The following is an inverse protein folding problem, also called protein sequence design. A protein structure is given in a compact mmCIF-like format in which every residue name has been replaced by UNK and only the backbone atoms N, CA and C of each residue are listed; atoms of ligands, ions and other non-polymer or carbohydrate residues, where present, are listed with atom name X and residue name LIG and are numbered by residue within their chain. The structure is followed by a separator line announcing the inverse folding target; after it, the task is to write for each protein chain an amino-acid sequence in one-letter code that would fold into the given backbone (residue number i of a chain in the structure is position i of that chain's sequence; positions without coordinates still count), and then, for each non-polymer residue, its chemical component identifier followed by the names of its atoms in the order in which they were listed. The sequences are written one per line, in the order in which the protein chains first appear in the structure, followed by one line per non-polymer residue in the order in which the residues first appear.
data_IF_121143802029
#
_entry.id   IF_121143802029
#
_cell.length_a   1.000
_cell.length_b   1.000
_cell.length_c   1.000
_cell.angle_alpha   90.00
_cell.angle_beta   90.00
_cell.angle_gamma   90.00
#
_symmetry.space_group_name_H-M   'P 1'
#
loop_
_entity.id
_entity.type
_entity.pdbx_description
1 polymer ?
#
# COMPACT_ATOMS: atom_id res chain seq x y z
N UNK A 1 -26.02 -17.37 15.26
CA UNK A 1 -25.01 -16.80 14.78
C UNK A 1 -24.90 -16.47 13.35
N UNK A 2 -25.14 -16.33 12.44
CA UNK A 2 -25.21 -15.61 10.86
C UNK A 2 -26.08 -14.39 11.37
N UNK A 3 -27.34 -13.95 11.95
CA UNK A 3 -27.33 -12.42 12.32
C UNK A 3 -25.83 -11.90 12.91
N UNK A 4 -24.82 -12.21 13.76
CA UNK A 4 -24.07 -11.90 14.33
C UNK A 4 -22.77 -11.39 13.17
N UNK A 5 -22.82 -12.11 12.43
CA UNK A 5 -21.46 -12.27 11.22
C UNK A 5 -22.15 -10.96 10.11
N UNK A 6 -23.70 -11.07 10.09
CA UNK A 6 -23.79 -9.94 9.26
C UNK A 6 -23.93 -8.64 9.81
N UNK A 7 -23.93 -8.61 10.62
CA UNK A 7 -23.52 -7.27 11.82
C UNK A 7 -22.53 -6.76 12.11
N UNK A 8 -21.48 -7.82 12.04
CA UNK A 8 -19.97 -7.30 12.14
C UNK A 8 -19.56 -7.26 10.83
N UNK A 9 -19.60 -7.90 9.82
CA UNK A 9 -19.25 -8.75 8.95
C UNK A 9 -17.94 -7.32 8.32
N UNK A 10 -18.26 -6.16 8.53
CA UNK A 10 -17.49 -4.64 7.77
C UNK A 10 -16.02 -5.04 9.19
N UNK A 11 -16.28 -5.05 10.24
CA UNK A 11 -15.29 -5.41 11.67
C UNK A 11 -14.45 -6.62 11.06
N UNK A 12 -14.89 -7.42 11.40
CA UNK A 12 -14.52 -8.71 10.64
C UNK A 12 -13.52 -9.09 9.68
N UNK A 13 -13.49 -8.14 8.47
CA UNK A 13 -12.77 -8.36 7.63
C UNK A 13 -11.19 -7.54 7.49
N UNK A 14 -11.21 -6.49 8.72
CA UNK A 14 -10.36 -5.78 9.03
C UNK A 14 -9.23 -6.75 9.77
N UNK A 15 -9.63 -8.18 9.80
CA UNK A 15 -8.85 -9.21 10.32
C UNK A 15 -7.58 -9.41 9.25
N UNK A 16 -7.95 -9.43 7.88
CA UNK A 16 -7.35 -9.68 6.69
C UNK A 16 -6.06 -8.74 7.18
N UNK A 17 -6.17 -6.86 6.63
CA UNK A 17 -5.19 -6.66 6.81
C UNK A 17 -4.38 -6.94 7.82
N UNK A 18 -4.89 -7.70 8.92
CA UNK A 18 -3.60 -7.93 10.72
C UNK A 18 -2.91 -9.09 9.99
N UNK A 19 -3.66 -10.08 9.43
CA UNK A 19 -3.17 -11.35 9.19
C UNK A 19 -1.98 -11.12 7.89
N UNK A 20 -2.37 -9.88 7.20
CA UNK A 20 -1.37 -9.73 6.14
C UNK A 20 0.03 -9.32 7.03
N UNK A 21 -0.05 -8.75 7.51
CA UNK A 21 0.76 -7.77 8.60
C UNK A 21 1.87 -8.96 9.01
N UNK A 22 1.30 -10.16 9.43
CA UNK A 22 1.82 -11.03 10.33
C UNK A 22 2.64 -12.02 9.14
N UNK A 23 2.01 -12.18 7.98
CA UNK A 23 2.78 -12.27 6.58
C UNK A 23 4.08 -11.64 6.59
N UNK A 24 3.64 -10.24 6.19
CA UNK A 24 4.84 -9.61 5.50
C UNK A 24 6.15 -9.86 6.97
N UNK A 25 5.46 -9.85 8.06
CA UNK A 25 6.57 -9.89 9.66
C UNK A 25 7.37 -11.23 8.93
N UNK A 26 6.77 -12.39 8.98
CA UNK A 26 7.62 -13.76 8.58
C UNK A 26 8.22 -14.06 7.46
N UNK A 27 7.68 -13.13 6.39
CA UNK A 27 8.32 -12.84 4.65
C UNK A 27 9.66 -11.81 5.20
N UNK A 28 9.73 -10.57 5.95
CA UNK A 28 10.64 -9.96 6.07
C UNK A 28 12.33 -11.03 6.92
N UNK A 29 11.44 -11.57 7.88
CA UNK A 29 12.51 -12.43 8.90
C UNK A 29 13.00 -13.66 8.24
N UNK A 30 12.55 -14.09 7.30
CA UNK A 30 13.39 -14.97 5.89
C UNK A 30 13.90 -14.89 5.12
N UNK A 31 13.64 -13.60 4.30
CA UNK A 31 14.61 -12.23 3.61
C UNK A 31 15.78 -11.92 4.34
N UNK A 32 15.55 -11.69 5.60
CA UNK A 32 17.06 -11.09 6.18
C UNK A 32 18.05 -11.92 6.21
N UNK A 33 17.77 -13.83 6.38
CA UNK A 33 18.77 -14.56 6.29
C UNK A 33 19.11 -14.99 5.09
N UNK A 34 18.64 -13.79 3.77
CA UNK A 34 19.44 -14.54 2.81
C UNK A 34 20.50 -13.87 2.71
N UNK A 35 21.60 -14.96 1.93
CA UNK A 35 23.06 -13.73 1.57
C UNK A 35 22.83 -13.68 0.42
N UNK A 36 22.11 -13.59 -0.84
CA UNK A 36 21.85 -13.22 -2.34
C UNK A 36 20.96 -12.34 -2.41
N UNK A 37 21.00 -10.60 -2.45
CA UNK A 37 20.44 -10.22 -2.69
C UNK A 37 20.35 -9.56 -3.96
N UNK A 38 19.39 -9.07 -4.83
CA UNK A 38 19.13 -8.49 -5.94
C UNK A 38 18.99 -7.21 -5.82
N UNK A 39 19.77 -6.38 -6.71
CA UNK A 39 19.68 -4.89 -6.99
C UNK A 39 18.40 -4.50 -8.23
N UNK A 40 17.86 -3.63 -7.76
CA UNK A 40 16.86 -3.24 -8.99
C UNK A 40 16.84 -1.80 -9.41
N UNK A 41 18.26 -1.32 -9.05
CA UNK A 41 18.24 0.03 -9.08
C UNK A 41 18.97 0.37 -10.72
N UNK A 42 17.99 1.32 -10.96
CA UNK A 42 17.76 2.14 -12.38
C UNK A 42 18.79 3.49 -12.52
N UNK A 43 20.16 3.58 -13.88
CA UNK A 43 20.36 4.49 -14.06
C UNK A 43 19.39 5.75 -13.65
N UNK A 44 18.40 5.93 -13.88
CA UNK A 44 16.97 6.98 -13.74
C UNK A 44 17.24 7.27 -12.45
N UNK A 45 17.64 6.62 -11.27
CA UNK A 45 17.55 6.39 -10.05
C UNK A 45 18.67 7.68 -9.17
N UNK A 46 19.66 7.42 -10.14
CA UNK A 46 20.78 8.34 -9.82
C UNK A 46 20.57 9.93 -10.27
N UNK A 47 19.52 10.62 -11.12
CA UNK A 47 19.31 11.99 -10.96
C UNK A 47 18.13 12.00 -10.32
N UNK A 48 17.27 11.34 -9.29
CA UNK A 48 16.38 11.54 -8.00
C UNK A 48 17.36 12.20 -7.18
N UNK A 49 17.29 13.27 -6.58
CA UNK A 49 17.56 13.88 -5.40
C UNK A 49 17.33 13.41 -3.83
N UNK A 50 17.98 12.78 -3.47
CA UNK A 50 17.59 12.85 -1.70
C UNK A 50 16.95 13.98 -1.20
N UNK A 51 15.43 14.40 -0.95
CA UNK A 51 14.94 15.01 0.34
C UNK A 51 14.51 14.19 1.62
N UNK A 52 15.45 15.05 2.86
CA UNK A 52 14.75 14.30 4.11
C UNK A 52 13.16 14.05 4.30
N UNK A 53 13.10 15.69 4.32
CA UNK A 53 11.91 15.98 4.46
C UNK A 53 10.39 14.52 3.97
N UNK A 54 10.81 14.24 2.60
CA UNK A 54 10.02 13.29 1.81
C UNK A 54 10.13 12.02 2.94
N UNK A 55 11.14 11.40 3.60
CA UNK A 55 11.23 10.10 4.87
C UNK A 55 10.20 10.44 5.59
N UNK A 56 9.67 11.51 6.54
CA UNK A 56 8.81 11.28 7.43
C UNK A 56 7.19 11.15 6.04
N UNK A 57 7.13 11.76 5.22
CA UNK A 57 6.28 11.89 4.55
C UNK A 57 6.25 9.96 3.41
N UNK A 58 7.26 9.50 3.48
CA UNK A 58 6.88 7.95 3.39
C UNK A 58 6.58 7.26 4.51
N UNK A 59 6.90 7.62 5.19
CA UNK A 59 6.35 6.86 6.83
C UNK A 59 4.74 6.98 7.26
N UNK A 60 4.62 8.06 6.62
CA UNK A 60 3.01 8.29 6.66
C UNK A 60 2.27 8.15 5.89
N UNK A 61 2.56 6.87 4.91
CA UNK A 61 1.70 5.47 4.10
C UNK A 61 0.84 4.95 5.04
N UNK A 62 1.28 4.63 6.18
CA UNK A 62 0.10 3.73 7.04
C UNK A 62 -0.98 4.34 7.13
N UNK A 63 -0.84 5.88 8.36
CA UNK A 63 -1.99 6.34 8.13
C UNK A 63 -2.85 6.28 7.01
N UNK A 64 -2.00 6.73 5.70
CA UNK A 64 -2.90 7.16 4.51
C UNK A 64 -3.67 5.76 4.19
N UNK A 65 -3.28 4.82 4.43
CA UNK A 65 -3.62 3.18 4.30
C UNK A 65 -5.25 3.40 5.09
N UNK A 66 -4.39 3.65 6.18
CA UNK A 66 -5.86 3.05 7.24
C UNK A 66 -6.83 4.20 7.15
N UNK A 67 -6.72 5.72 6.89
CA UNK A 67 -7.95 6.66 6.51
C UNK A 67 -8.67 6.20 5.40
N UNK A 68 -8.12 5.63 4.01
CA UNK A 68 -8.81 4.47 3.00
C UNK A 68 -9.80 3.79 3.16
N UNK A 69 -9.49 2.82 4.14
CA UNK A 69 -9.89 2.22 4.74
C UNK A 69 -11.05 2.02 5.44
N UNK A 70 -10.81 3.21 6.47
CA UNK A 70 -11.57 3.96 7.75
C UNK A 70 -13.12 4.79 7.01
N UNK A 71 -12.20 5.49 5.74
CA UNK A 71 -13.09 6.02 4.68
C UNK A 71 -14.71 5.16 4.07
N UNK A 72 -13.81 4.05 3.83
CA UNK A 72 -14.96 3.31 2.88
C UNK A 72 -15.57 2.18 4.11
N UNK A 73 -15.16 2.38 4.66
CA UNK A 73 -15.74 1.71 6.18
C UNK A 73 -17.09 2.50 6.57
N UNK A 74 -17.17 3.68 6.38
CA UNK A 74 -18.45 4.40 6.72
C UNK A 74 -18.89 4.61 5.39
N UNK A 75 -18.54 4.05 4.36
CA UNK A 75 -19.11 4.78 3.08
C UNK A 75 -20.28 3.49 2.80
N UNK A 76 -21.39 3.64 2.16
CA UNK A 76 -22.36 2.33 2.30
C UNK A 76 -21.50 2.06 0.77
N UNK A 77 -22.34 0.84 0.72
CA UNK A 77 -21.60 -0.17 -0.58
C UNK A 77 -20.66 -1.14 -0.38
N UNK A 78 -20.06 -1.38 -1.55
CA UNK A 78 -19.18 -2.63 -1.48
C UNK A 78 -17.26 -2.41 -1.72
N UNK A 79 -17.29 -1.08 -2.04
CA UNK A 79 -16.04 -0.54 -2.21
C UNK A 79 -15.04 -0.48 -1.01
N UNK A 80 -15.72 -0.91 0.01
CA UNK A 80 -14.80 -1.18 1.15
C UNK A 80 -14.55 -2.98 1.31
N UNK A 81 -15.23 -3.69 0.92
CA UNK A 81 -14.88 -4.99 0.75
C UNK A 81 -13.64 -5.17 -0.24
N UNK A 82 -14.19 -4.08 -1.46
CA UNK A 82 -13.21 -4.14 -2.87
C UNK A 82 -11.72 -3.66 -2.30
N UNK A 83 -11.64 -2.63 -1.65
CA UNK A 83 -10.35 -2.16 -0.78
C UNK A 83 -9.93 -3.39 -0.27
N UNK A 84 -10.24 -4.00 0.87
CA UNK A 84 -9.58 -5.04 1.90
C UNK A 84 -9.26 -5.70 0.26
N UNK A 85 -10.24 -6.50 -0.41
CA UNK A 85 -9.12 -7.97 -0.83
C UNK A 85 -8.76 -7.13 -2.07
N UNK A 86 -8.65 -6.26 -2.47
CA UNK A 86 -7.24 -6.01 -3.42
C UNK A 86 -6.16 -5.38 -3.14
N UNK A 87 -6.18 -4.98 -1.93
CA UNK A 87 -4.82 -4.72 -0.89
C UNK A 87 -4.49 -6.21 -0.87
N UNK A 88 -5.42 -7.04 -0.17
CA UNK A 88 -4.66 -8.48 0.03
C UNK A 88 -4.17 -9.15 -1.03
N UNK A 89 -4.58 -9.02 -2.14
CA UNK A 89 -4.27 -9.66 -3.44
C UNK A 89 -3.03 -8.76 -4.02
N UNK A 90 -3.00 -7.62 -3.61
CA UNK A 90 -1.49 -6.74 -4.32
C UNK A 90 -0.36 -7.39 -3.32
N UNK A 91 -1.10 -6.98 -1.65
CA UNK A 91 0.52 -7.45 -0.97
C UNK A 91 0.61 -8.99 -0.52
N UNK A 92 -0.20 -10.33 -1.15
CA UNK A 92 0.45 -11.51 -1.37
C UNK A 92 0.94 -11.52 -2.43
N UNK A 93 1.04 -10.67 -3.88
CA UNK A 93 1.36 -10.68 -4.59
C UNK A 93 2.80 -10.34 -4.60
N UNK A 94 2.86 -9.52 -3.77
CA UNK A 94 4.28 -8.38 -3.61
C UNK A 94 5.00 -9.11 -2.40
N UNK A 95 4.49 -9.77 -1.80
CA UNK A 95 4.82 -11.07 -0.36
C UNK A 95 5.95 -11.87 -1.34
N UNK A 96 5.28 -12.85 -2.22
CA UNK A 96 5.51 -13.94 -3.25
C UNK A 96 6.91 -13.04 -4.09
N UNK A 97 6.87 -12.57 -4.26
CA UNK A 97 8.14 -11.41 -5.45
C UNK A 97 9.24 -11.66 -4.23
N UNK A 98 8.64 -11.02 -3.53
CA UNK A 98 9.77 -10.61 -2.40
C UNK A 98 10.94 -11.69 -1.74
N UNK A 99 9.80 -12.54 -1.67
CA UNK A 99 10.47 -14.39 -0.89
C UNK A 99 11.43 -14.84 -1.92
N UNK A 100 10.67 -13.93 -3.14
CA UNK A 100 11.72 -15.50 -4.56
C UNK A 100 12.94 -14.25 -5.14
N UNK A 101 12.77 -12.77 -5.35
CA UNK A 101 13.87 -11.71 -5.17
C UNK A 101 13.95 -10.95 -4.14
N UNK A 102 14.57 -11.09 -3.31
CA UNK A 102 14.96 -10.55 -1.71
C UNK A 102 15.77 -9.53 -2.67
N UNK A 103 15.41 -7.97 -2.39
CA UNK A 103 16.35 -6.77 -2.82
C UNK A 103 16.81 -5.93 -1.29
N UNK A 104 18.01 -5.17 -1.46
CA UNK A 104 18.43 -4.75 -0.37
C UNK A 104 18.32 -3.25 -0.77
N UNK A 105 18.03 -2.58 0.11
CA UNK A 105 18.79 -0.92 -0.43
C UNK A 105 18.98 -0.38 0.85
N UNK A 106 20.27 0.22 0.45
CA UNK A 106 21.17 1.12 0.69
C UNK A 106 20.66 2.69 1.48
N UNK A 107 20.37 2.74 3.01
CA UNK A 107 19.28 3.91 3.34
C UNK A 107 20.18 4.86 3.35
N UNK A 108 19.89 6.25 2.48
CA UNK A 108 20.97 7.49 2.84
C UNK A 108 20.50 7.58 5.11
N UNK A 109 22.19 8.17 4.87
CA UNK A 109 22.14 8.67 6.83
C UNK A 109 21.11 10.10 6.65
N UNK A 110 20.30 10.02 7.56
CA UNK A 110 19.22 11.04 7.71
C UNK A 110 18.76 11.18 9.56
N UNK A 111 19.06 12.29 10.05
CA UNK A 111 18.88 12.57 10.93
C UNK A 111 19.09 11.10 12.17
N UNK A 112 19.35 11.73 13.70
CA UNK A 112 19.47 10.69 14.98
C UNK A 112 18.47 10.33 15.35
N UNK A 113 17.40 10.77 15.11
CA UNK A 113 16.30 10.28 16.18
C UNK A 113 16.02 9.02 16.01
N UNK A 114 15.63 8.59 17.63
CA UNK A 114 15.34 7.21 18.32
C UNK A 114 14.11 6.56 17.36
N UNK A 115 13.31 7.54 16.94
CA UNK A 115 11.48 6.83 16.33
C UNK A 115 12.01 6.32 14.59
N UNK A 116 13.07 7.35 14.55
CA UNK A 116 13.45 7.12 12.99
C UNK A 116 14.32 5.51 12.64
N UNK A 117 15.22 5.78 13.14
CA UNK A 117 16.09 4.42 13.26
C UNK A 117 15.17 3.33 14.05
N UNK A 118 14.11 3.47 14.96
CA UNK A 118 13.16 2.09 15.21
C UNK A 118 12.40 1.60 14.21
N UNK A 119 12.10 3.15 13.19
CA UNK A 119 11.13 2.45 11.83
C UNK A 119 11.70 2.05 10.80
N UNK A 120 12.93 2.58 11.19
CA UNK A 120 14.14 2.06 10.07
C UNK A 120 14.87 0.42 10.43
N UNK A 121 14.72 0.18 11.49
CA UNK A 121 15.00 -1.20 12.04
C UNK A 121 15.46 -2.24 10.94
N UNK A 122 14.36 -2.15 10.50
CA UNK A 122 13.87 -3.54 8.89
C UNK A 122 14.40 -2.94 7.26
N UNK A 123 15.06 -1.38 7.52
CA UNK A 123 15.32 -0.74 6.34
C UNK A 123 16.21 -1.18 5.52
N UNK A 124 17.40 -1.70 5.92
CA UNK A 124 18.28 -2.45 4.84
C UNK A 124 17.53 -3.53 4.01
N UNK A 125 16.37 -3.94 3.91
CA UNK A 125 15.44 -4.86 3.51
C UNK A 125 14.69 -3.92 2.58
N UNK A 126 14.70 -4.08 0.84
CA UNK A 126 13.65 -3.58 0.82
C UNK A 126 12.30 -4.26 0.15
N UNK A 127 11.17 -3.99 0.32
CA UNK A 127 10.43 -4.43 -0.25
C UNK A 127 10.42 -4.77 -1.42
N UNK A 128 10.31 -5.65 -2.39
CA UNK A 128 10.17 -5.62 -3.81
C UNK A 128 8.84 -6.45 -3.93
N UNK A 129 8.44 -5.99 -4.82
CA UNK A 129 7.64 -4.59 -5.14
C UNK A 129 7.48 -3.59 -4.03
N UNK A 130 7.35 -2.37 -4.37
CA UNK A 130 7.22 -1.61 -3.12
C UNK A 130 5.53 -1.23 -2.70
N UNK A 131 5.45 -2.50 -1.38
CA UNK A 131 4.19 -2.19 -0.57
C UNK A 131 3.55 -1.46 -0.86
N UNK A 132 3.97 -0.23 -0.20
CA UNK A 132 3.32 1.02 -0.16
C UNK A 132 2.83 1.69 -1.28
N UNK A 133 3.34 1.98 -2.29
CA UNK A 133 2.91 2.31 -3.43
C UNK A 133 1.65 1.36 -4.03
N UNK A 134 2.13 -0.12 -3.73
CA UNK A 134 0.51 -0.89 -3.99
C UNK A 134 -0.66 -0.57 -3.35
N UNK A 135 -0.50 -0.44 -2.14
CA UNK A 135 -1.38 0.17 -1.17
C UNK A 135 -2.32 1.33 -1.13
N UNK A 136 -1.19 2.36 -1.61
CA UNK A 136 -1.81 3.61 -1.87
C UNK A 136 -2.63 3.48 -3.18
N UNK A 137 -1.78 2.72 -4.03
CA UNK A 137 -2.58 2.79 -5.46
C UNK A 137 -3.75 2.15 -5.39
N UNK A 138 -4.13 1.04 -4.69
CA UNK A 138 -5.23 0.39 -4.48
C UNK A 138 -6.33 2.03 -4.17
N UNK A 139 -5.89 2.52 -3.02
CA UNK A 139 -7.19 3.08 -2.60
C UNK A 139 -7.30 4.31 -3.63
N UNK A 140 -6.28 4.75 -4.51
CA UNK A 140 -6.38 5.40 -5.50
C UNK A 140 -7.33 5.61 -6.86
N UNK A 141 -7.34 3.90 -7.16
CA UNK A 141 -8.09 3.50 -8.29
C UNK A 141 -9.61 3.27 -7.87
N UNK A 142 -9.66 3.15 -6.12
CA UNK A 142 -11.02 2.73 -5.69
C UNK A 142 -11.68 3.99 -5.88
N UNK A 143 -10.64 4.95 -5.35
CA UNK A 143 -11.99 6.19 -5.15
C UNK A 143 -12.01 6.83 -6.52
N UNK A 144 -11.42 6.57 -7.97
CA UNK A 144 -12.18 7.08 -9.25
C UNK A 144 -12.99 6.16 -9.23
N UNK A 145 -13.05 4.62 -8.71
CA UNK A 145 -14.44 4.30 -9.17
C UNK A 145 -15.24 4.48 -8.46
N UNK A 146 -15.07 4.76 -7.32
CA UNK A 146 -16.31 5.48 -6.35
C UNK A 146 -16.98 6.84 -7.07
N UNK A 147 -16.09 7.64 -7.93
CA UNK A 147 -16.50 8.53 -8.86
C UNK A 147 -17.71 8.27 -10.02
N UNK A 148 -17.06 7.22 -10.52
CA UNK A 148 -18.11 6.25 -11.33
C UNK A 148 -18.87 6.31 -11.12
N UNK A 149 -19.53 5.57 -10.26
CA UNK A 149 -20.45 5.47 -9.45
C UNK A 149 -21.09 6.34 -8.71
N UNK A 150 -20.74 7.24 -8.20
CA UNK A 150 -21.45 8.12 -7.38
C UNK A 150 -20.90 9.91 -7.78
N UNK A 151 -21.54 9.79 -9.13
CA UNK A 151 -21.38 10.82 -9.82
C UNK A 151 -21.99 12.30 -8.94
N UNK A 152 -22.90 12.47 -8.15
CA UNK A 152 -23.77 13.38 -7.69
C UNK A 152 -23.17 13.37 -6.01
N UNK A 153 -22.42 12.46 -5.43
CA UNK A 153 -22.03 12.69 -4.11
C UNK A 153 -21.79 13.74 -3.35
N UNK A 154 -21.95 14.24 -2.68
CA UNK A 154 -21.90 15.43 -1.86
C UNK A 154 -20.30 15.07 -1.55
N UNK A 155 -19.67 13.83 -1.05
CA UNK A 155 -18.78 13.41 -0.49
C UNK A 155 -17.61 13.19 -1.82
N UNK A 156 -17.67 13.15 -2.52
CA UNK A 156 -16.69 13.53 -3.87
C UNK A 156 -15.93 14.32 -4.47
N UNK A 157 -15.60 15.80 -3.84
CA UNK A 157 -14.62 16.52 -3.62
C UNK A 157 -13.79 15.85 -2.85
N UNK A 158 -14.19 15.80 -1.47
CA UNK A 158 -13.19 14.76 -0.65
C UNK A 158 -12.63 13.72 -0.90
N UNK A 159 -12.97 13.19 -1.52
CA UNK A 159 -12.83 11.27 -2.52
C UNK A 159 -11.38 11.72 -3.15
N UNK A 160 -11.67 12.76 -4.02
CA UNK A 160 -10.40 12.80 -5.69
C UNK A 160 -9.69 13.69 -5.04
N UNK A 161 -9.72 14.54 -4.06
CA UNK A 161 -8.73 15.21 -3.09
C UNK A 161 -7.39 14.03 -2.39
N UNK A 162 -8.74 13.40 -1.69
CA UNK A 162 -8.05 12.34 -1.00
C UNK A 162 -6.71 11.41 -1.77
N UNK A 163 -7.65 10.94 -2.82
CA UNK A 163 -7.00 10.04 -3.87
C UNK A 163 -5.79 10.75 -4.75
N UNK A 164 -5.81 12.21 -4.84
CA UNK A 164 -4.72 12.67 -5.44
C UNK A 164 -3.66 12.91 -4.27
N UNK A 165 -3.30 13.31 -3.11
CA UNK A 165 -2.65 13.00 -1.82
C UNK A 165 -2.21 11.68 -2.24
N UNK A 166 -2.73 10.06 -2.35
CA UNK A 166 -2.34 9.43 -2.08
C UNK A 166 -1.37 9.00 -3.30
N UNK A 167 -1.43 9.47 -4.67
CA UNK A 167 -0.58 9.81 -5.91
C UNK A 167 0.60 10.50 -5.45
N UNK A 168 0.39 11.75 -4.77
CA UNK A 168 1.61 12.53 -4.33
C UNK A 168 2.30 11.66 -3.48
N UNK A 169 2.12 11.22 -2.28
CA UNK A 169 2.55 10.16 -1.91
C UNK A 169 3.62 9.27 -1.89
N UNK A 170 2.88 8.46 -2.83
CA UNK A 170 3.69 7.73 -3.78
C UNK A 170 5.03 8.28 -4.40
N UNK A 171 5.16 9.89 -4.81
CA UNK A 171 6.58 10.43 -5.43
C UNK A 171 7.25 10.63 -3.98
N UNK A 172 7.00 10.43 -2.97
CA UNK A 172 7.73 10.76 -1.43
C UNK A 172 8.39 9.37 -1.47
N UNK A 173 7.71 8.51 -1.97
CA UNK A 173 8.59 6.79 -1.69
C UNK A 173 10.41 6.88 -2.37
N UNK A 174 10.02 7.86 -3.28
CA UNK A 174 11.15 7.93 -4.90
C UNK A 174 11.86 9.09 -4.05
N UNK A 175 11.76 10.28 -3.20
CA UNK A 175 12.37 11.28 -3.00
C UNK A 175 12.91 11.02 -1.96
N UNK A 176 12.67 10.05 -1.18
CA UNK A 176 13.05 9.47 0.29
C UNK A 176 14.21 8.57 0.14
N UNK A 177 14.38 8.15 -1.39
CA UNK A 177 15.28 7.16 -1.66
C UNK A 177 14.99 5.47 -0.98
N UNK A 178 13.62 5.28 -0.52
CA UNK A 178 13.32 4.28 0.14
C UNK A 178 12.45 3.29 -0.97
N UNK A 179 12.93 3.31 -2.00
CA UNK A 179 12.66 2.79 -3.43
C UNK A 179 13.25 3.09 -4.64
N UNK A 180 13.35 2.00 -5.08
CA UNK A 180 13.70 2.47 -6.58
C UNK A 180 12.64 2.61 -7.47
N UNK A 181 12.65 2.99 -8.68
CA UNK A 181 12.08 3.57 -9.86
C UNK A 181 11.03 2.63 -10.34
N UNK A 182 11.70 1.23 -10.90
CA UNK A 182 11.06 0.24 -11.10
C UNK A 182 10.16 -0.67 -9.37
N UNK A 183 10.64 -0.61 -8.58
CA UNK A 183 10.17 -0.85 -7.38
C UNK A 183 8.54 -0.23 -7.34
N UNK A 184 8.49 0.99 -7.51
CA UNK A 184 7.51 1.82 -7.60
C UNK A 184 6.81 1.61 -8.20
N UNK A 185 6.72 1.47 -9.89
CA UNK A 185 6.31 1.27 -10.89
C UNK A 185 5.46 -0.14 -10.92
N UNK A 186 6.18 -1.07 -10.48
CA UNK A 186 6.05 -2.54 -10.16
C UNK A 186 4.84 -2.48 -9.18
N UNK A 187 4.60 -1.62 -8.29
CA UNK A 187 4.14 -1.51 -7.29
C UNK A 187 2.63 -0.62 -7.81
N UNK A 188 2.50 -0.02 -8.18
CA UNK A 188 1.65 0.95 -8.76
C UNK A 188 0.84 -0.27 -9.60
N UNK A 189 1.43 -1.03 -10.73
CA UNK A 189 1.21 -1.43 -11.30
C UNK A 189 0.56 -2.67 -10.74
N UNK A 190 0.69 -3.68 -10.05
CA UNK A 190 0.15 -4.65 -9.16
C UNK A 190 -0.73 -4.14 -8.18
N UNK A 191 -1.42 -2.67 -7.30
CA UNK A 191 -2.27 -2.64 -6.92
C UNK A 191 -3.32 -1.52 -8.00
N UNK A 192 -3.24 -0.99 -9.23
CA UNK A 192 -4.14 -1.12 -10.27
C UNK A 192 -4.62 -2.07 -11.02
N UNK A 193 -3.71 -3.37 -11.24
CA UNK A 193 -4.11 -4.71 -11.66
C UNK A 193 -5.38 -5.56 -10.46
N UNK A 194 -5.11 -5.43 -9.07
CA UNK A 194 -5.57 -5.56 -8.02
C UNK A 194 -6.88 -4.89 -7.99
N UNK A 195 -6.92 -3.84 -8.47
CA UNK A 195 -8.52 -2.76 -8.39
C UNK A 195 -9.09 -2.92 -9.26
N UNK A 196 -8.32 -3.30 -10.69
CA UNK A 196 -9.39 -3.43 -11.73
C UNK A 196 -9.94 -5.20 -11.98
N UNK A 197 -9.18 -6.29 -11.43
CA UNK A 197 -9.55 -7.34 -10.93
C UNK A 197 -10.74 -7.27 -10.15
N UNK A 198 -10.64 -6.65 -8.89
CA UNK A 198 -11.71 -6.62 -7.91
C UNK A 198 -12.60 -5.90 -8.16
N UNK A 199 -13.32 -5.07 -8.90
CA UNK A 199 -13.61 -4.15 -9.68
C UNK A 199 -14.87 -5.10 -10.72
N UNK A 200 -14.50 -6.01 -11.74
CA UNK A 200 -15.20 -7.02 -11.94
C UNK A 200 -15.87 -7.56 -11.60
N UNK A 201 -15.52 -7.99 -10.11
CA UNK A 201 -16.32 -9.05 -9.28
C UNK A 201 -17.85 -8.80 -9.02
N UNK A 202 -18.48 -9.45 -9.47
CA UNK A 202 -20.17 -9.22 -8.88
C UNK A 202 -20.21 -9.29 -7.28
N UNK A 203 -20.45 -7.79 -6.81
CA UNK A 203 -20.82 -7.76 -5.16
C UNK A 203 -22.53 -7.82 -5.41
N UNK A 204 -23.13 -9.25 -4.82
CA UNK A 204 -24.58 -9.14 -4.36
C UNK A 204 -24.66 -7.77 -3.20
N UNK A 205 -25.57 -6.84 -4.18
CA UNK A 205 -26.05 -5.82 -2.94
C UNK A 205 -26.79 -6.44 -1.63
N UNK A 206 -26.13 -6.69 -1.08
CA UNK A 206 -26.72 -7.55 0.65
C UNK A 206 -27.04 -6.14 0.92
N UNK A 207 -28.65 -5.69 0.99
CA UNK A 207 -29.23 -4.47 1.69
C UNK A 207 -29.32 -4.77 2.78
#
# INVERSE_FOLDING_TARGET
MKAFFVKYRRLISLMLPFLLYIFYLIVCAIVKKSDNFFSTEMFLDSYIPFIDFAVYGYISWVPLAAVSVIFLFFCPGDGYYRLIIAIAISVLICLIISLSYPVRMDIPHFGDSAFLVAVLKNSGIASFPNIPSCILSNGFFLMIFYKKIHKRSKCLPIVLLFGLILLAWIVCALLSKMTHISDLLIGILIGAVSSLSVWFIPFKQTH
#
